data_IF_625023433470
#
_entry.id   IF_625023433470
#
_cell.length_a   1.000
_cell.length_b   1.000
_cell.length_c   1.000
_cell.angle_alpha   90.00
_cell.angle_beta   90.00
_cell.angle_gamma   90.00
#
_symmetry.space_group_name_H-M   'P 1'
#
loop_
_entity.id
_entity.type
_entity.pdbx_description
1 polymer ?
#
# COMPACT_ATOMS: atom_id res chain seq x y z
N UNK A 1 -39.26 -4.76 31.94
CA UNK A 1 -38.97 -5.69 33.13
C UNK A 1 -39.87 -7.29 32.90
N UNK A 2 -38.48 -8.60 32.51
CA UNK A 2 -39.26 -9.60 32.56
C UNK A 2 -37.88 -10.08 33.13
N UNK A 3 -37.86 -10.96 34.11
CA UNK A 3 -36.94 -11.35 34.84
C UNK A 3 -37.03 -13.05 34.38
N UNK A 4 -36.40 -13.77 33.60
CA UNK A 4 -36.61 -15.14 33.48
C UNK A 4 -35.53 -15.87 34.43
N UNK A 5 -36.42 -16.62 35.39
CA UNK A 5 -36.00 -17.38 36.53
C UNK A 5 -34.94 -18.71 35.86
N UNK A 6 -33.82 -19.00 36.66
CA UNK A 6 -33.30 -20.44 35.68
C UNK A 6 -33.26 -21.63 36.41
N UNK A 7 -33.51 -22.78 36.00
CA UNK A 7 -34.36 -23.97 36.60
C UNK A 7 -33.10 -24.69 37.34
N UNK A 8 -33.13 -25.09 38.10
CA UNK A 8 -31.91 -26.12 38.86
C UNK A 8 -31.35 -27.18 38.32
N UNK A 9 -31.16 -27.44 37.31
CA UNK A 9 -30.51 -28.57 36.66
C UNK A 9 -29.28 -27.49 35.74
N UNK A 10 -29.25 -26.09 35.77
CA UNK A 10 -28.60 -25.53 35.00
C UNK A 10 -27.19 -24.95 36.48
N UNK A 11 -27.58 -24.90 37.36
CA UNK A 11 -26.89 -24.42 38.67
C UNK A 11 -26.07 -26.03 38.96
N UNK A 12 -26.64 -27.30 38.72
CA UNK A 12 -25.86 -28.57 38.67
C UNK A 12 -24.67 -28.80 37.99
N UNK A 13 -24.85 -28.85 36.67
CA UNK A 13 -23.63 -28.63 35.77
C UNK A 13 -23.06 -27.56 35.72
N UNK A 14 -23.33 -26.21 36.40
CA UNK A 14 -21.83 -25.64 36.45
C UNK A 14 -21.17 -25.65 37.76
N UNK A 15 -21.94 -26.51 38.53
CA UNK A 15 -20.91 -27.02 40.08
C UNK A 15 -19.85 -28.38 39.73
N UNK A 16 -20.84 -28.55 38.41
CA UNK A 16 -19.77 -30.27 38.34
C UNK A 16 -18.55 -29.63 37.57
N UNK A 17 -18.61 -28.50 36.62
CA UNK A 17 -17.73 -28.30 35.41
C UNK A 17 -16.49 -27.23 36.46
N UNK A 18 -17.25 -26.52 37.63
CA UNK A 18 -16.19 -26.09 38.34
C UNK A 18 -15.56 -26.72 39.62
N UNK A 19 -15.77 -27.85 39.65
CA UNK A 19 -15.04 -28.73 40.49
C UNK A 19 -14.09 -29.81 39.67
N UNK A 20 -14.58 -29.87 38.63
CA UNK A 20 -13.50 -30.53 37.18
C UNK A 20 -12.06 -29.50 37.32
N UNK A 21 -12.09 -28.44 37.39
CA UNK A 21 -11.13 -27.19 37.08
C UNK A 21 -10.45 -27.42 38.04
N UNK A 22 -10.72 -27.70 39.64
CA UNK A 22 -10.21 -27.49 40.90
C UNK A 22 -9.35 -28.43 40.79
N UNK A 23 -9.80 -29.66 40.43
CA UNK A 23 -8.93 -31.10 40.43
C UNK A 23 -8.14 -31.36 39.30
N UNK A 24 -7.85 -30.55 38.14
CA UNK A 24 -7.24 -30.54 37.34
C UNK A 24 -5.60 -29.39 38.08
N UNK A 25 -6.24 -28.14 38.13
CA UNK A 25 -5.49 -27.29 38.37
C UNK A 25 -4.02 -27.88 39.69
N UNK A 26 -4.84 -28.61 40.80
CA UNK A 26 -4.81 -29.37 41.63
C UNK A 26 -3.12 -30.30 41.18
N UNK A 27 -3.85 -30.98 40.36
CA UNK A 27 -2.69 -32.50 39.86
C UNK A 27 -2.01 -31.66 38.84
N UNK A 28 -1.68 -30.59 38.52
CA UNK A 28 -0.93 -30.00 37.64
C UNK A 28 0.18 -29.24 38.82
N UNK A 29 -0.42 -28.53 39.77
CA UNK A 29 0.64 -28.34 40.61
C UNK A 29 1.66 -29.28 41.93
N UNK A 30 1.07 -30.36 41.52
CA UNK A 30 1.73 -31.47 42.24
C UNK A 30 2.85 -32.13 41.38
N UNK A 31 2.57 -32.04 40.07
CA UNK A 31 3.52 -32.78 38.72
C UNK A 31 4.71 -31.42 39.05
N UNK A 32 4.56 -30.33 38.83
CA UNK A 32 5.52 -29.37 38.89
C UNK A 32 6.44 -29.26 40.29
N UNK A 33 5.79 -29.72 41.16
CA UNK A 33 6.27 -29.93 42.51
C UNK A 33 6.93 -31.08 42.97
N UNK A 34 6.88 -32.09 42.12
CA UNK A 34 7.18 -33.84 42.03
C UNK A 34 8.29 -33.65 41.28
N UNK A 35 9.15 -32.63 40.11
CA UNK A 35 9.64 -32.68 38.93
C UNK A 35 10.56 -31.65 39.52
N UNK A 36 10.74 -30.60 40.49
CA UNK A 36 11.40 -29.27 41.19
C UNK A 36 12.56 -30.05 41.69
N UNK A 37 13.10 -31.26 41.25
CA UNK A 37 14.29 -31.88 41.77
C UNK A 37 15.80 -31.97 40.97
N UNK A 38 16.47 -30.89 41.53
CA UNK A 38 18.04 -30.53 41.00
C UNK A 38 18.47 -30.26 39.75
N UNK A 39 17.79 -29.06 39.49
CA UNK A 39 18.48 -27.85 38.22
C UNK A 39 19.65 -27.78 39.00
N UNK A 40 21.21 -28.02 38.47
CA UNK A 40 22.38 -27.65 38.42
C UNK A 40 22.59 -26.45 38.26
N UNK A 41 23.46 -25.88 39.21
CA UNK A 41 23.97 -24.20 38.86
C UNK A 41 24.78 -24.43 37.68
N UNK A 42 24.02 -24.69 36.32
CA UNK A 42 25.70 -24.43 35.34
C UNK A 42 25.38 -22.68 35.15
N UNK A 43 26.76 -21.76 35.27
CA UNK A 43 26.88 -21.07 34.99
C UNK A 43 26.43 -20.47 33.63
N UNK A 44 25.17 -19.78 33.39
CA UNK A 44 24.96 -19.01 32.18
C UNK A 44 25.75 -17.86 31.79
N UNK A 45 26.79 -18.04 31.48
CA UNK A 45 27.58 -16.84 31.25
C UNK A 45 26.41 -16.19 30.24
N UNK A 46 26.01 -14.98 30.19
CA UNK A 46 24.85 -13.98 29.37
C UNK A 46 25.36 -14.12 28.09
N UNK A 47 24.95 -14.97 27.13
CA UNK A 47 25.40 -15.18 25.70
C UNK A 47 24.79 -14.09 25.44
N UNK A 48 25.74 -13.09 24.77
CA UNK A 48 25.13 -12.05 24.17
C UNK A 48 24.58 -12.24 22.87
N UNK A 49 23.07 -11.95 22.66
CA UNK A 49 22.58 -12.06 21.44
C UNK A 49 23.06 -10.93 20.71
N UNK A 50 23.97 -11.89 20.02
CA UNK A 50 24.41 -11.61 18.38
C UNK A 50 23.58 -10.82 17.62
N UNK A 51 23.79 -9.19 17.81
CA UNK A 51 22.71 -9.06 17.30
C UNK A 51 22.72 -9.27 15.56
N UNK A 52 22.55 -9.97 15.20
CA UNK A 52 22.55 -10.05 13.18
C UNK A 52 23.04 -8.86 12.81
N UNK A 53 23.87 -8.73 11.75
CA UNK A 53 24.51 -7.57 11.50
C UNK A 53 22.84 -6.55 10.98
N UNK A 54 23.05 -5.64 11.18
CA UNK A 54 21.86 -4.65 10.79
C UNK A 54 22.53 -4.32 9.31
N UNK A 55 21.35 -5.16 8.44
CA UNK A 55 21.17 -5.22 7.21
C UNK A 55 21.90 -3.50 6.56
N UNK A 56 23.12 -3.51 5.76
CA UNK A 56 23.29 -1.87 5.07
C UNK A 56 21.97 -1.70 4.36
N UNK A 57 21.67 -0.76 4.68
CA UNK A 57 20.54 0.19 3.85
C UNK A 57 20.86 1.34 3.68
N UNK A 58 20.45 1.96 2.09
CA UNK A 58 20.55 3.40 1.57
C UNK A 58 19.31 3.74 1.91
N UNK A 59 19.81 5.53 2.75
CA UNK A 59 18.25 6.33 2.44
C UNK A 59 18.66 7.45 1.44
N UNK A 60 17.32 7.25 0.98
CA UNK A 60 17.21 8.24 -0.45
C UNK A 60 17.46 9.64 0.00
N UNK A 61 17.24 9.82 1.31
CA UNK A 61 16.75 11.27 1.92
C UNK A 61 15.23 11.47 2.21
N UNK A 62 14.95 12.85 3.13
CA UNK A 62 13.71 13.08 3.05
C UNK A 62 13.43 14.71 2.30
N UNK A 63 11.91 14.39 1.50
CA UNK A 63 11.58 14.82 0.88
C UNK A 63 10.54 15.80 1.53
N UNK A 64 10.15 16.82 1.66
CA UNK A 64 9.53 17.81 2.18
C UNK A 64 8.52 18.69 1.08
N UNK A 65 7.23 18.67 1.08
CA UNK A 65 6.48 19.59 0.38
C UNK A 65 5.42 20.42 1.14
N UNK A 66 5.92 21.66 1.23
CA UNK A 66 7.12 22.69 0.64
C UNK A 66 8.19 22.33 1.43
N UNK A 67 9.31 22.85 1.07
CA UNK A 67 10.60 22.49 1.76
C UNK A 67 10.78 22.92 3.46
N UNK A 68 10.03 23.76 3.84
CA UNK A 68 9.79 24.47 4.65
C UNK A 68 9.05 23.56 6.12
N UNK A 69 8.18 22.53 5.22
CA UNK A 69 7.21 21.60 6.17
C UNK A 69 8.10 20.86 7.19
N UNK A 70 7.49 20.82 8.49
CA UNK A 70 8.22 20.66 9.54
C UNK A 70 8.54 18.96 9.38
N UNK A 71 9.78 18.47 10.32
CA UNK A 71 10.21 16.93 9.70
C UNK A 71 8.82 15.93 10.46
N UNK A 72 8.16 16.59 11.76
CA UNK A 72 7.53 15.26 12.55
C UNK A 72 6.15 15.31 11.52
N UNK A 73 5.89 15.75 10.15
CA UNK A 73 5.26 15.96 9.52
C UNK A 73 5.34 14.29 8.08
N UNK A 74 7.03 13.98 8.54
CA UNK A 74 7.48 13.22 7.49
C UNK A 74 7.06 11.49 7.57
N UNK A 75 6.35 10.79 6.92
CA UNK A 75 6.14 9.41 7.12
C UNK A 75 7.59 8.77 6.13
N UNK A 76 8.12 7.73 7.53
CA UNK A 76 9.56 6.94 7.08
C UNK A 76 8.77 5.59 6.38
N UNK A 77 9.35 5.28 5.10
CA UNK A 77 9.49 4.32 4.23
C UNK A 77 10.62 3.47 4.29
N UNK A 78 10.36 2.00 4.22
CA UNK A 78 11.73 1.21 4.52
C UNK A 78 11.12 -0.26 3.83
N UNK A 79 11.98 -0.11 2.37
CA UNK A 79 11.96 -1.35 1.34
C UNK A 79 12.76 -2.23 1.02
N UNK A 80 12.29 -3.26 0.31
CA UNK A 80 13.68 -4.09 0.43
C UNK A 80 13.29 -3.88 -1.59
N UNK A 81 14.22 -4.34 -2.32
CA UNK A 81 14.75 -4.67 -3.51
C UNK A 81 15.95 -5.46 -4.02
N UNK A 82 14.98 -6.73 -3.95
CA UNK A 82 15.80 -7.83 -5.11
C UNK A 82 17.03 -7.53 -6.05
N UNK A 83 18.23 -7.53 -6.12
CA UNK A 83 18.91 -7.10 -6.98
C UNK A 83 19.69 -5.77 -6.83
N UNK A 84 19.29 -5.13 -5.93
CA UNK A 84 19.76 -3.37 -5.70
C UNK A 84 21.06 -3.67 -4.51
N UNK A 85 22.20 -3.21 -4.15
CA UNK A 85 23.28 -3.43 -2.93
C UNK A 85 23.63 -2.23 -2.92
N UNK A 86 23.39 -1.66 -1.69
CA UNK A 86 22.18 -2.53 -0.62
C UNK A 86 20.55 -2.31 -0.98
N UNK A 87 20.48 -3.72 -0.70
CA UNK A 87 18.74 -4.32 -1.01
C UNK A 87 17.93 -3.36 -0.32
N UNK A 88 18.34 -2.98 0.59
CA UNK A 88 17.36 -2.12 2.12
C UNK A 88 17.11 -0.85 1.31
N UNK A 89 16.11 0.13 1.37
CA UNK A 89 16.12 1.22 0.97
C UNK A 89 14.96 1.78 1.80
N UNK A 90 15.77 3.27 1.92
CA UNK A 90 14.54 3.90 2.98
C UNK A 90 14.10 5.28 2.47
N UNK A 91 13.53 6.14 2.88
CA UNK A 91 13.08 7.55 2.20
C UNK A 91 11.71 7.89 3.26
N UNK A 92 12.22 9.16 3.61
CA UNK A 92 11.39 10.29 4.76
C UNK A 92 10.10 10.82 3.49
N UNK A 93 8.92 10.89 3.44
CA UNK A 93 8.05 11.91 2.52
C UNK A 93 6.96 12.43 3.82
N UNK A 94 7.01 13.93 3.99
CA UNK A 94 6.71 14.80 4.69
C UNK A 94 5.29 15.62 3.53
N UNK A 95 4.33 16.02 3.72
CA UNK A 95 3.49 16.99 3.19
C UNK A 95 2.81 18.09 4.53
N UNK A 96 3.06 19.27 4.01
CA UNK A 96 2.65 20.31 4.91
C UNK A 96 1.44 20.79 5.17
N UNK A 97 0.71 20.85 6.05
CA UNK A 97 -0.69 20.97 6.78
C UNK A 97 -1.77 21.98 5.27
N UNK A 98 -1.07 22.73 5.16
CA UNK A 98 -1.67 24.18 3.93
C UNK A 98 -1.84 23.00 2.50
N UNK A 99 -0.73 22.26 2.30
CA UNK A 99 -0.88 21.80 1.31
C UNK A 99 -1.84 20.30 1.42
N UNK A 100 -1.83 19.97 1.95
CA UNK A 100 -2.68 18.22 2.46
C UNK A 100 -4.09 18.80 2.67
N UNK A 101 -4.23 19.80 2.80
CA UNK A 101 -5.96 20.29 3.08
C UNK A 101 -6.27 20.87 1.75
N UNK A 102 -5.27 21.55 0.79
CA UNK A 102 -5.27 21.61 -0.17
C UNK A 102 -6.35 20.65 -1.42
N UNK A 103 -5.12 20.00 -1.45
CA UNK A 103 -5.25 18.60 -2.19
C UNK A 103 -6.57 17.83 -1.45
N UNK A 104 -7.27 17.65 -0.98
CA UNK A 104 -8.39 17.44 -0.30
C UNK A 104 -9.46 18.08 -0.29
N UNK A 105 -9.41 19.09 -0.21
CA UNK A 105 -10.04 20.57 -0.99
C UNK A 105 -10.41 20.12 -1.85
N UNK A 106 -9.48 20.30 -3.19
CA UNK A 106 -9.46 20.24 -4.19
C UNK A 106 -10.33 19.09 -4.63
N UNK A 107 -9.83 18.14 -4.08
CA UNK A 107 -10.32 16.36 -4.15
C UNK A 107 -12.57 16.42 -4.46
N UNK A 108 -12.37 17.46 -2.91
CA UNK A 108 -13.97 17.00 -2.58
C UNK A 108 -14.54 18.25 -3.59
N UNK A 109 -13.68 19.54 -3.78
CA UNK A 109 -14.54 20.51 -4.46
C UNK A 109 -15.13 20.27 -6.05
N UNK A 110 -13.85 18.95 -6.89
CA UNK A 110 -13.80 18.27 -7.84
C UNK A 110 -15.58 17.49 -7.81
N UNK A 111 -15.56 16.59 -6.52
CA UNK A 111 -16.35 15.71 -6.65
C UNK A 111 -17.85 16.56 -6.57
N UNK A 112 -18.26 17.45 -5.81
CA UNK A 112 -19.03 18.24 -6.13
C UNK A 112 -19.50 18.83 -7.08
N UNK A 113 -18.37 19.64 -7.85
CA UNK A 113 -18.56 20.26 -9.54
C UNK A 113 -19.71 18.82 -10.38
N UNK A 114 -18.76 17.58 -10.41
CA UNK A 114 -19.16 16.80 -10.75
C UNK A 114 -20.74 15.53 -10.35
N UNK A 115 -21.19 16.58 -9.50
CA UNK A 115 -22.05 15.68 -8.50
C UNK A 115 -22.00 14.76 -8.06
N UNK A 116 -21.02 14.45 -7.73
CA UNK A 116 -20.37 13.15 -7.01
C UNK A 116 -21.73 12.35 -6.00
N UNK A 117 -21.96 11.52 -5.82
CA UNK A 117 -22.88 10.63 -4.77
C UNK A 117 -22.36 9.25 -4.58
N UNK A 118 -22.00 8.75 -2.95
CA UNK A 118 -21.67 8.10 -2.49
C UNK A 118 -23.23 6.90 -2.34
N UNK A 119 -23.02 5.82 -2.87
CA UNK A 119 -24.01 5.03 -2.87
C UNK A 119 -24.10 3.12 -2.58
N UNK A 120 -22.62 3.16 -1.34
CA UNK A 120 -22.47 2.65 -0.77
C UNK A 120 -20.90 2.22 -0.73
N UNK A 121 -20.22 1.37 0.48
CA UNK A 121 -18.73 0.66 -0.30
C UNK A 121 -18.16 0.65 -1.35
N UNK A 122 -17.13 1.18 -2.12
CA UNK A 122 -16.83 1.01 -3.61
C UNK A 122 -17.77 1.49 -4.51
N UNK A 123 -18.74 1.95 -3.99
CA UNK A 123 -20.31 2.23 -5.09
C UNK A 123 -20.65 3.55 -5.11
N UNK A 124 -20.12 4.35 -6.02
CA UNK A 124 -20.73 5.74 -6.31
C UNK A 124 -21.13 6.16 -7.54
N UNK A 125 -21.70 7.32 -8.13
CA UNK A 125 -22.05 7.96 -9.46
C UNK A 125 -21.85 9.39 -9.26
N UNK A 126 -21.40 9.54 -10.45
CA UNK A 126 -20.93 11.27 -10.70
C UNK A 126 -21.97 11.65 -12.11
N UNK A 127 -21.49 12.67 -12.30
CA UNK A 127 -21.98 13.23 -13.85
C UNK A 127 -20.89 13.36 -14.31
N UNK A 128 -20.29 12.75 -15.57
CA UNK A 128 -18.44 12.92 -16.07
C UNK A 128 -18.45 14.20 -16.62
N UNK A 129 -17.81 14.73 -16.90
CA UNK A 129 -17.09 16.18 -17.34
C UNK A 129 -17.21 15.73 -18.69
N UNK A 130 -17.59 17.10 -19.76
CA UNK A 130 -17.93 17.17 -20.93
C UNK A 130 -16.55 16.46 -21.57
N UNK A 131 -16.91 15.53 -23.06
CA UNK A 131 -15.45 15.23 -23.05
C UNK A 131 -15.08 13.47 -22.56
N UNK A 132 -15.59 13.49 -21.35
CA UNK A 132 -15.32 11.84 -20.83
C UNK A 132 -16.28 10.70 -20.86
N UNK A 133 -16.12 10.04 -20.52
CA UNK A 133 -17.16 8.59 -20.60
C UNK A 133 -17.10 8.69 -19.05
N UNK A 134 -18.15 7.80 -18.52
CA UNK A 134 -18.32 7.33 -17.39
C UNK A 134 -17.40 6.09 -16.51
N UNK A 135 -16.13 6.36 -16.95
CA UNK A 135 -15.19 5.98 -16.52
C UNK A 135 -14.11 6.45 -15.66
N UNK A 136 -13.11 6.20 -14.78
CA UNK A 136 -12.47 6.42 -14.15
C UNK A 136 -11.22 7.43 -14.72
N UNK A 137 -11.22 7.34 -16.44
CA UNK A 137 -9.88 8.11 -16.63
C UNK A 137 -9.46 9.61 -16.37
N UNK A 138 -10.90 10.36 -16.78
CA UNK A 138 -10.78 11.48 -16.41
C UNK A 138 -10.65 11.54 -14.96
N UNK A 139 -11.25 11.58 -14.13
CA UNK A 139 -11.10 11.19 -12.91
C UNK A 139 -9.12 10.98 -12.36
N UNK A 140 -9.13 10.18 -13.10
CA UNK A 140 -7.42 9.65 -12.34
C UNK A 140 -6.85 11.32 -13.32
N UNK A 141 -6.57 11.56 -14.67
CA UNK A 141 -6.45 12.55 -15.09
C UNK A 141 -6.39 13.69 -14.49
N UNK A 142 -7.11 14.38 -13.51
CA UNK A 142 -7.67 15.51 -13.06
C UNK A 142 -7.26 15.58 -11.86
N UNK A 143 -6.81 13.98 -11.03
CA UNK A 143 -5.87 13.78 -9.90
C UNK A 143 -4.68 14.03 -10.11
N UNK A 144 -3.85 13.48 -11.40
CA UNK A 144 -2.97 13.59 -11.56
C UNK A 144 -2.28 15.30 -11.73
N UNK A 145 -3.35 16.02 -12.48
CA UNK A 145 -2.86 17.30 -13.02
C UNK A 145 -2.75 18.06 -11.08
N UNK A 146 -3.89 17.98 -10.58
CA UNK A 146 -4.26 18.70 -9.36
C UNK A 146 -2.91 18.18 -8.23
N UNK A 147 -2.24 17.25 -8.37
CA UNK A 147 -1.46 16.35 -7.48
C UNK A 147 -0.19 16.45 -8.06
N UNK A 148 0.03 17.12 -9.34
CA UNK A 148 1.54 17.04 -9.47
C UNK A 148 2.49 17.58 -8.80
N UNK A 149 2.26 18.83 -8.29
CA UNK A 149 3.55 19.28 -7.16
C UNK A 149 4.21 18.43 -6.49
N UNK A 150 3.34 17.67 -5.61
CA UNK A 150 3.88 16.81 -4.87
C UNK A 150 4.67 15.70 -5.07
N UNK A 151 3.55 15.13 -6.06
CA UNK A 151 4.57 13.89 -6.72
C UNK A 151 5.75 13.90 -7.70
N UNK A 152 6.06 15.29 -7.94
CA UNK A 152 7.32 15.62 -8.56
C UNK A 152 8.14 15.87 -8.04
N UNK A 153 7.99 16.71 -6.84
CA UNK A 153 9.25 16.59 -5.87
C UNK A 153 9.59 15.34 -5.57
N UNK A 154 8.48 14.39 -4.63
CA UNK A 154 8.83 12.84 -4.52
C UNK A 154 9.57 12.42 -5.83
N UNK A 155 9.56 11.99 -6.95
CA UNK A 155 9.98 11.40 -7.80
C UNK A 155 11.05 12.02 -8.61
N UNK A 156 11.29 13.55 -8.01
CA UNK A 156 12.71 13.80 -8.36
C UNK A 156 13.66 13.34 -7.43
N UNK A 157 13.17 12.91 -6.20
CA UNK A 157 14.39 12.05 -5.22
C UNK A 157 14.88 10.61 -5.87
N UNK A 158 13.59 10.21 -6.62
CA UNK A 158 13.91 8.85 -6.93
C UNK A 158 14.68 8.46 -8.25
N UNK A 159 14.34 9.88 -9.47
CA UNK A 159 15.29 10.18 -10.46
C UNK A 159 16.62 10.50 -10.08
N UNK A 160 17.25 11.27 -9.20
CA UNK A 160 18.17 11.44 -8.21
C UNK A 160 18.69 10.81 -7.96
N UNK A 161 18.63 9.51 -6.93
CA UNK A 161 18.65 8.14 -6.75
C UNK A 161 19.08 7.39 -7.99
N UNK A 162 18.35 7.30 -9.07
CA UNK A 162 18.41 6.68 -10.15
C UNK A 162 19.95 7.03 -11.17
N UNK A 163 20.06 7.96 -11.34
CA UNK A 163 20.66 8.65 -11.99
C UNK A 163 22.25 8.39 -11.41
N UNK A 164 22.09 8.87 -10.38
CA UNK A 164 23.87 9.11 -8.87
C UNK A 164 24.19 7.44 -8.96
N UNK A 165 23.14 6.52 -9.24
CA UNK A 165 23.32 4.75 -9.10
C UNK A 165 23.67 4.47 -10.44
N UNK A 166 23.32 4.96 -11.43
CA UNK A 166 23.75 4.58 -12.97
C UNK A 166 22.62 3.40 -12.92
N UNK A 167 20.98 3.72 -12.17
CA UNK A 167 19.94 2.15 -12.38
C UNK A 167 19.45 2.30 -13.69
N UNK A 168 19.47 0.89 -14.49
CA UNK A 168 18.64 0.27 -15.23
C UNK A 168 17.62 0.74 -15.71
N UNK A 169 16.59 0.41 -16.34
CA UNK A 169 15.39 0.68 -16.32
C UNK A 169 14.49 -0.33 -15.52
N UNK A 170 15.23 -1.35 -15.33
CA UNK A 170 14.12 -2.30 -14.17
C UNK A 170 14.61 -2.10 -13.03
N UNK A 171 16.05 -1.81 -12.88
CA UNK A 171 16.26 -1.47 -11.35
C UNK A 171 15.54 -0.10 -10.87
N UNK A 172 15.27 1.06 -11.59
CA UNK A 172 14.52 2.06 -11.71
C UNK A 172 13.08 1.47 -11.20
N UNK A 173 12.92 0.91 -11.99
CA UNK A 173 11.10 0.53 -11.72
C UNK A 173 11.05 -0.71 -10.67
N UNK A 174 11.51 -1.37 -10.11
CA UNK A 174 11.13 -2.25 -8.91
C UNK A 174 11.75 -1.46 -7.57
N UNK A 175 13.06 -0.21 -7.97
CA UNK A 175 12.92 0.70 -6.64
C UNK A 175 11.06 1.61 -6.38
N UNK A 176 10.81 1.62 -7.47
CA UNK A 176 9.31 2.87 -7.52
C UNK A 176 8.46 1.88 -7.29
N UNK A 177 8.32 0.82 -7.55
CA UNK A 177 7.39 -0.32 -7.82
C UNK A 177 7.27 -0.89 -5.87
N UNK A 178 8.61 -0.78 -5.51
CA UNK A 178 8.73 -1.35 -4.03
C UNK A 178 8.26 -0.42 -2.76
N UNK A 179 9.12 0.59 -3.27
CA UNK A 179 8.51 1.79 -2.33
C UNK A 179 6.83 2.06 -2.47
N UNK A 180 6.11 2.03 -3.56
CA UNK A 180 4.57 1.93 -3.36
C UNK A 180 3.81 0.97 -3.28
N UNK A 181 4.37 -0.24 -3.05
CA UNK A 181 3.70 -1.59 -2.75
C UNK A 181 4.08 -1.69 -1.12
N UNK A 182 5.18 -0.93 -0.61
CA UNK A 182 5.41 -0.21 1.15
C UNK A 182 4.51 -0.01 1.50
N UNK A 183 3.58 1.56 0.77
CA UNK A 183 2.51 1.81 1.28
C UNK A 183 1.31 1.29 2.22
N UNK A 184 0.62 1.49 3.05
CA UNK A 184 -0.60 0.65 3.56
C UNK A 184 -1.81 0.42 2.80
N UNK A 185 -1.84 -0.85 2.04
CA UNK A 185 -3.57 -1.02 1.30
C UNK A 185 -4.55 -0.62 2.39
N UNK A 186 -5.11 0.11 1.64
CA UNK A 186 -6.68 0.93 2.81
C UNK A 186 -7.48 1.15 1.62
N UNK A 187 -9.02 0.68 2.12
CA UNK A 187 -9.99 1.02 1.14
C UNK A 187 -10.50 2.36 1.56
N UNK A 188 -10.76 3.39 0.72
CA UNK A 188 -10.99 4.70 1.00
C UNK A 188 -12.41 5.40 0.87
N UNK A 189 -13.36 4.63 2.17
CA UNK A 189 -14.77 4.44 1.91
C UNK A 189 -15.52 5.58 2.15
N UNK A 190 -14.57 6.55 2.22
CA UNK A 190 -15.30 7.89 2.76
C UNK A 190 -14.34 9.06 1.67
N UNK A 191 -14.00 8.84 1.06
CA UNK A 191 -12.87 9.52 0.27
C UNK A 191 -14.04 9.86 -1.14
N UNK A 192 -14.53 10.79 -1.96
CA UNK A 192 -14.46 11.29 -3.24
C UNK A 192 -14.52 10.26 -4.34
N UNK A 193 -14.81 9.47 -5.09
CA UNK A 193 -14.53 8.51 -6.33
C UNK A 193 -13.90 7.34 -5.73
N UNK A 194 -13.86 7.04 -4.50
CA UNK A 194 -13.27 6.19 -3.59
C UNK A 194 -11.90 5.69 -4.23
N UNK A 195 -11.03 7.42 -3.85
CA UNK A 195 -9.62 7.25 -4.46
C UNK A 195 -8.95 8.37 -3.47
N UNK A 196 -7.70 7.80 -3.23
CA UNK A 196 -7.08 8.94 -2.16
C UNK A 196 -5.90 9.61 -2.84
N UNK A 197 -5.94 10.76 -3.12
CA UNK A 197 -5.72 11.82 -4.09
C UNK A 197 -3.81 11.57 -3.80
N UNK A 198 -3.00 11.21 -5.35
CA UNK A 198 -1.52 10.88 -5.19
C UNK A 198 -0.97 11.58 -4.24
N UNK A 199 -0.78 12.52 -3.93
CA UNK A 199 0.22 13.43 -2.97
C UNK A 199 -0.09 13.09 -1.42
N UNK A 200 -1.17 12.56 -1.25
CA UNK A 200 -1.82 12.36 0.07
C UNK A 200 -1.88 10.75 0.14
N UNK A 201 -1.45 9.88 -0.64
CA UNK A 201 -0.93 8.65 -0.24
C UNK A 201 0.23 7.98 0.27
N UNK A 202 1.28 9.07 0.03
CA UNK A 202 2.91 8.94 0.78
C UNK A 202 2.76 9.41 1.92
N UNK A 203 1.86 10.69 2.25
CA UNK A 203 1.52 11.39 3.14
C UNK A 203 1.06 10.63 4.20
N UNK A 204 -0.30 10.48 4.09
CA UNK A 204 -1.17 9.23 4.96
C UNK A 204 -0.63 8.45 5.11
N UNK A 205 0.74 7.62 4.22
CA UNK A 205 0.57 6.07 4.51
C UNK A 205 -0.64 5.06 4.12
N UNK A 206 -1.61 5.66 3.30
CA UNK A 206 -2.47 4.93 2.69
C UNK A 206 -3.02 4.96 1.06
N UNK A 207 -3.38 3.88 0.41
CA UNK A 207 -4.21 3.52 -0.39
C UNK A 207 -4.50 2.97 -1.03
N UNK A 208 -5.65 2.34 -1.63
CA UNK A 208 -6.26 1.15 -2.41
C UNK A 208 -5.09 0.76 -3.37
N UNK A 209 -6.30 -0.09 -4.65
CA UNK A 209 -5.49 -0.60 -5.93
C UNK A 209 -5.17 0.61 -6.98
N UNK A 210 -6.09 1.80 -6.96
CA UNK A 210 -6.04 2.70 -7.86
C UNK A 210 -5.43 3.85 -7.06
N UNK A 211 -5.66 4.01 -5.95
CA UNK A 211 -4.66 5.16 -5.77
C UNK A 211 -3.34 4.99 -5.35
N UNK A 212 -2.48 3.87 -5.38
CA UNK A 212 -1.42 3.25 -5.31
C UNK A 212 -0.90 3.54 -7.20
N UNK A 213 -2.11 3.04 -7.84
CA UNK A 213 -1.41 2.74 -9.08
C UNK A 213 -1.17 4.50 -10.23
N UNK A 214 -2.35 5.27 -9.49
CA UNK A 214 -1.83 6.57 -10.38
C UNK A 214 -0.77 6.78 -9.47
N UNK A 215 -0.53 7.05 -8.27
CA UNK A 215 1.02 7.28 -8.19
C UNK A 215 1.98 6.58 -8.26
N UNK A 216 2.07 5.49 -9.04
CA UNK A 216 3.17 4.88 -9.74
C UNK A 216 3.04 4.72 -10.66
N UNK A 217 2.24 5.14 -11.31
CA UNK A 217 2.07 5.57 -12.93
C UNK A 217 3.16 7.11 -13.31
N UNK A 218 2.82 7.72 -12.04
CA UNK A 218 3.28 9.57 -12.11
C UNK A 218 4.94 9.42 -11.84
N UNK A 219 4.94 8.07 -11.03
CA UNK A 219 6.74 8.12 -10.56
C UNK A 219 7.34 7.43 -11.30
N UNK A 220 6.66 6.37 -11.92
CA UNK A 220 7.77 5.84 -13.54
C UNK A 220 7.66 6.45 -14.67
N UNK A 221 6.17 7.50 -14.93
CA UNK A 221 6.73 8.13 -16.29
C UNK A 221 8.12 9.05 -15.75
N UNK A 222 7.89 9.66 -14.88
CA UNK A 222 8.90 11.00 -14.08
C UNK A 222 9.93 10.43 -14.21
N UNK A 223 10.13 9.06 -14.05
CA UNK A 223 11.88 8.54 -14.17
C UNK A 223 12.44 7.33 -15.58
N UNK A 224 11.42 8.04 -16.81
CA UNK A 224 11.50 8.06 -17.97
C UNK A 224 10.88 6.39 -18.36
N UNK A 225 10.30 5.89 -17.17
CA UNK A 225 9.82 4.35 -17.50
C UNK A 225 8.62 4.26 -18.35
N UNK A 226 8.27 4.00 -19.61
CA UNK A 226 6.96 3.41 -19.93
C UNK A 226 6.06 2.56 -18.96
N UNK A 227 4.91 3.45 -18.99
CA UNK A 227 3.86 2.88 -18.42
C UNK A 227 2.34 3.53 -18.75
N UNK A 228 1.44 2.36 -18.14
CA UNK A 228 0.12 2.50 -18.67
C UNK A 228 -0.86 2.37 -17.36
N UNK A 229 -1.66 2.86 -17.10
CA UNK A 229 -2.92 2.43 -16.34
C UNK A 229 -3.78 1.13 -16.76
N UNK A 230 -3.62 0.20 -15.57
CA UNK A 230 -4.49 -0.93 -16.25
C UNK A 230 -6.27 -0.69 -15.11
N UNK A 231 -7.01 -0.77 -15.57
CA UNK A 231 -8.60 -1.28 -15.08
C UNK A 231 -9.11 -2.55 -15.38
N UNK A 232 -9.95 -2.51 -14.40
CA UNK A 232 -10.94 -3.67 -14.66
C UNK A 232 -12.21 -3.41 -13.57
N UNK A 233 -13.30 -3.06 -14.89
CA UNK A 233 -14.22 -2.47 -13.84
C UNK A 233 -15.29 -4.02 -13.27
N UNK A 234 -15.03 -4.86 -14.21
CA UNK A 234 -15.14 -6.32 -13.22
C UNK A 234 -14.44 -7.41 -12.82
N UNK A 235 -13.38 -6.82 -12.09
CA UNK A 235 -12.56 -7.33 -11.05
C UNK A 235 -13.12 -6.26 -10.02
N UNK A 236 -12.92 -5.10 -10.57
CA UNK A 236 -12.98 -3.62 -9.37
C UNK A 236 -11.31 -3.57 -8.84
N UNK A 237 -10.52 -3.46 -9.72
CA UNK A 237 -8.85 -3.58 -9.62
C UNK A 237 -8.60 -3.13 -10.24
N UNK A 238 -7.25 -2.06 -9.96
CA UNK A 238 -6.42 -1.35 -10.78
C UNK A 238 -5.08 -1.98 -10.61
N UNK A 239 -3.94 -1.58 -11.51
CA UNK A 239 -3.07 -1.81 -11.74
C UNK A 239 -1.92 -1.52 -13.01
N UNK A 240 -0.81 -1.54 -13.02
CA UNK A 240 0.11 -0.96 -14.22
C UNK A 240 0.19 -1.72 -14.88
N UNK A 241 1.00 -1.33 -15.99
CA UNK A 241 1.17 -2.09 -17.61
C UNK A 241 2.62 -1.78 -17.57
N UNK A 242 4.09 -1.84 -17.47
CA UNK A 242 5.24 -1.37 -17.43
C UNK A 242 5.76 -1.39 -19.08
N UNK A 243 6.20 -0.87 -19.77
CA UNK A 243 6.47 -1.37 -21.07
C UNK A 243 7.87 -1.82 -21.25
N UNK A 244 8.27 -2.52 -20.13
CA UNK A 244 10.04 -2.97 -20.26
C UNK A 244 9.91 -4.54 -20.90
N UNK A 245 11.10 -5.26 -21.34
CA UNK A 245 11.27 -6.79 -21.81
C UNK A 245 11.32 -7.46 -20.52
N UNK A 246 11.00 -8.41 -20.64
CA UNK A 246 11.06 -9.87 -19.86
C UNK A 246 9.57 -10.62 -20.04
N UNK A 247 9.72 -11.83 -18.92
CA UNK A 247 8.57 -12.33 -19.31
C UNK A 247 7.53 -12.44 -18.51
N UNK A 248 6.55 -12.98 -18.49
CA UNK A 248 5.11 -12.92 -17.36
C UNK A 248 3.94 -12.27 -18.41
N UNK A 249 2.82 -11.91 -17.57
CA UNK A 249 1.38 -11.49 -18.13
C UNK A 249 1.72 -10.33 -19.24
N UNK A 250 1.38 -9.82 -19.78
CA UNK A 250 1.62 -9.00 -20.38
C UNK A 250 -0.28 -8.64 -20.80
N UNK A 251 -0.10 -7.37 -20.94
CA UNK A 251 -1.39 -6.59 -21.52
C UNK A 251 -0.93 -5.57 -22.80
N UNK A 252 -1.77 -5.95 -23.94
CA UNK A 252 -1.53 -5.20 -25.31
C UNK A 252 -2.21 -4.04 -25.27
N UNK A 253 -1.55 -3.15 -25.75
CA UNK A 253 -1.90 -1.97 -25.89
C UNK A 253 -1.40 -1.10 -26.70
N UNK A 254 -2.06 -0.29 -28.18
CA UNK A 254 -0.82 0.75 -29.45
C UNK A 254 0.44 -0.23 -29.94
N UNK A 255 -0.19 -1.25 -30.19
CA UNK A 255 0.99 -2.35 -30.88
C UNK A 255 2.02 -2.52 -29.82
N UNK A 256 2.23 -2.66 -28.70
CA UNK A 256 2.83 -2.90 -27.52
C UNK A 256 2.20 -3.34 -26.41
N UNK A 257 3.36 -4.59 -25.72
CA UNK A 257 2.66 -5.49 -24.59
C UNK A 257 3.53 -4.50 -23.36
N UNK A 258 2.86 -4.60 -22.53
CA UNK A 258 2.81 -4.10 -21.16
C UNK A 258 2.72 -5.01 -19.99
N UNK A 259 4.34 -5.22 -19.45
CA UNK A 259 4.27 -6.34 -18.21
C UNK A 259 3.14 -5.61 -17.16
N UNK A 260 1.92 -6.82 -16.56
CA UNK A 260 1.28 -5.94 -15.04
C UNK A 260 2.23 -6.27 -14.16
N UNK A 261 1.81 -5.08 -13.65
CA UNK A 261 2.16 -4.90 -12.11
C UNK A 261 1.62 -4.53 -11.10
N UNK A 262 1.35 -5.87 -10.14
CA UNK A 262 0.76 -5.54 -9.26
C UNK A 262 1.41 -5.01 -7.73
N UNK A 263 0.77 -3.86 -7.32
CA UNK A 263 0.59 -3.07 -6.30
C UNK A 263 0.18 -3.10 -4.77
N UNK A 264 -0.79 -3.80 -4.55
CA UNK A 264 -1.72 -3.80 -3.84
C UNK A 264 -0.72 -4.70 -1.90
N UNK A 265 0.01 -5.07 -2.60
CA UNK A 265 0.69 -6.38 -1.66
C UNK A 265 2.51 -6.05 -2.58
N UNK A 266 3.39 -6.71 -1.51
CA UNK A 266 4.60 -6.88 -1.31
C UNK A 266 4.89 -8.20 -2.52
N UNK A 267 5.72 -8.79 -2.66
CA UNK A 267 6.38 -10.03 -3.31
C UNK A 267 5.73 -10.43 -4.66
N UNK A 268 5.13 -9.41 -5.62
CA UNK A 268 4.76 -9.68 -6.76
C UNK A 268 5.86 -9.35 -7.62
N UNK A 269 6.47 -10.10 -8.13
CA UNK A 269 7.67 -9.66 -9.08
C UNK A 269 6.91 -8.73 -10.72
N UNK A 270 7.27 -8.41 -11.17
CA UNK A 270 6.86 -7.68 -12.21
C UNK A 270 6.43 -8.72 -13.33
N UNK A 271 5.30 -8.74 -13.90
CA UNK A 271 4.46 -9.57 -14.89
C UNK A 271 4.08 -10.81 -14.16
N UNK A 272 3.94 -10.94 -12.83
CA UNK A 272 3.02 -11.73 -12.18
C UNK A 272 1.90 -10.97 -11.57
N UNK A 273 0.75 -11.97 -12.24
CA UNK A 273 -0.76 -11.50 -12.04
C UNK A 273 -1.19 -12.35 -10.98
N UNK A 274 -1.87 -11.72 -9.75
CA UNK A 274 -2.67 -12.78 -8.62
C UNK A 274 -3.35 -13.56 -9.58
N UNK A 275 -3.94 -14.56 -8.76
CA UNK A 275 -5.06 -15.73 -9.71
C UNK A 275 -5.88 -15.26 -9.95
N UNK A 276 -6.84 -14.32 -8.63
CA UNK A 276 -8.06 -13.70 -9.35
C UNK A 276 -8.26 -13.15 -9.64
N UNK A 277 -7.25 -12.23 -10.47
CA UNK A 277 -7.09 -11.24 -11.31
C UNK A 277 -6.68 -11.64 -12.47
N UNK A 278 -5.92 -13.09 -12.95
CA UNK A 278 -5.37 -13.00 -13.85
C UNK A 278 -6.99 -13.29 -15.07
N UNK A 279 -6.94 -12.88 -15.53
CA UNK A 279 -8.25 -12.82 -16.64
C UNK A 279 -8.02 -11.92 -17.45
N UNK A 280 -6.94 -11.99 -18.61
CA UNK A 280 -6.91 -11.07 -19.44
C UNK A 280 -7.16 -10.18 -20.06
N UNK A 281 -8.13 -10.56 -20.99
CA UNK A 281 -9.53 -10.51 -21.39
C UNK A 281 -10.44 -8.85 -20.52
N UNK A 282 -10.14 -8.93 -19.42
CA UNK A 282 -11.30 -8.49 -18.52
C UNK A 282 -10.43 -7.33 -17.93
N UNK A 283 -9.09 -6.65 -18.63
CA UNK A 283 -8.36 -5.80 -18.24
C UNK A 283 -8.02 -4.87 -19.66
N UNK A 284 -8.42 -3.68 -19.19
CA UNK A 284 -8.22 -2.35 -20.46
C UNK A 284 -6.68 -1.81 -19.85
N UNK A 285 -6.47 -0.74 -20.96
CA UNK A 285 -5.51 0.12 -20.51
C UNK A 285 -6.62 1.15 -20.58
N UNK A 286 -6.26 2.04 -19.47
CA UNK A 286 -6.40 3.34 -19.60
C UNK A 286 -5.61 4.42 -20.48
N UNK A 287 -6.31 5.23 -21.44
CA UNK A 287 -4.95 5.98 -21.76
C UNK A 287 -5.05 7.31 -21.33
N UNK A 288 -3.86 7.79 -20.12
CA UNK A 288 -3.96 9.03 -19.18
C UNK A 288 -3.13 9.61 -19.91
N UNK A 289 -3.03 11.46 -19.84
CA UNK A 289 -2.66 11.70 -20.54
C UNK A 289 -0.85 11.87 -19.58
N UNK A 290 0.10 12.45 -20.00
CA UNK A 290 1.55 12.65 -19.65
C UNK A 290 1.48 13.54 -18.17
N UNK A 291 1.99 13.11 -16.58
CA UNK A 291 1.67 14.19 -15.75
C UNK A 291 2.49 15.28 -16.48
N UNK A 292 1.71 16.48 -15.79
CA UNK A 292 2.35 18.20 -16.12
C UNK A 292 3.90 17.42 -15.81
N UNK A 293 4.96 18.19 -16.28
CA UNK A 293 6.12 18.39 -15.76
C UNK A 293 6.01 19.27 -15.34
#
# INVERSE_FOLDING_TARGET
MVARSWSGKTKLLLALVLLGAALAAALWRLDVRRNAGRLAESGWTEDSKEEAPLEASLDLGTVLVPEGTPLERARAYDWRVEGLTPARQELAFGLGEAEERGLEKAHRDYSVSLRYRAMGPERFTYVAPPGCGADMRCIYAELMRSNAEPVRVLGERFAASIRERDLDAVQATELILGFVRRVHYELPGDEPFGIVPPGLVPAQDRGDCDSKAVLALMLLRQAGVDAVMLYSDALAHAAIGVGLPGTGTRIAFGGRGYRYAELTAEGWPLGMIPPQYDKPQLWRVLPLPDAPG
#
